data_IF_047181141464
#
_entry.id   IF_047181141464
#
_cell.length_a   1.000
_cell.length_b   1.000
_cell.length_c   1.000
_cell.angle_alpha   90.00
_cell.angle_beta   90.00
_cell.angle_gamma   90.00
#
_symmetry.space_group_name_H-M   'P 1'
#
loop_
_entity.id
_entity.type
_entity.pdbx_description
1 polymer ?
#
# COMPACT_ATOMS: atom_id res chain seq x y z
N UNK A 1 26.38 23.81 -13.53
CA UNK A 1 26.54 24.45 -12.40
C UNK A 1 25.87 25.98 -12.31
N UNK A 2 26.39 26.47 -12.13
CA UNK A 2 26.25 28.06 -12.24
C UNK A 2 25.13 28.24 -13.17
N UNK A 3 24.44 27.79 -14.15
CA UNK A 3 23.08 28.08 -14.65
C UNK A 3 22.30 27.49 -13.92
N UNK A 4 21.97 26.10 -13.53
CA UNK A 4 21.15 25.41 -12.59
C UNK A 4 21.33 26.42 -11.09
N UNK A 5 22.15 27.17 -10.43
CA UNK A 5 21.81 27.74 -9.63
C UNK A 5 21.21 28.85 -9.59
N UNK A 6 21.43 29.50 -10.57
CA UNK A 6 20.90 30.84 -11.20
C UNK A 6 19.18 30.42 -11.26
N UNK A 7 18.99 29.33 -11.82
CA UNK A 7 17.37 29.59 -12.02
C UNK A 7 16.97 28.80 -10.90
N UNK A 8 17.34 28.17 -10.16
CA UNK A 8 16.88 27.66 -8.69
C UNK A 8 16.74 29.20 -7.80
N UNK A 9 17.89 30.13 -7.70
CA UNK A 9 17.39 31.62 -7.12
C UNK A 9 16.49 32.30 -7.93
N UNK A 10 16.37 32.24 -9.19
CA UNK A 10 14.88 32.65 -9.54
C UNK A 10 14.00 32.26 -9.28
N UNK A 11 13.42 31.25 -8.99
CA UNK A 11 12.23 30.13 -8.63
C UNK A 11 12.05 30.30 -6.99
N UNK A 12 13.23 30.86 -6.18
CA UNK A 12 12.80 31.17 -5.02
C UNK A 12 11.57 32.02 -4.36
N UNK A 13 11.50 33.16 -4.97
CA UNK A 13 10.38 33.67 -4.88
C UNK A 13 9.22 33.38 -5.63
N UNK A 14 9.00 32.70 -6.05
CA UNK A 14 7.71 31.44 -6.46
C UNK A 14 7.70 30.67 -5.04
N UNK A 15 8.38 30.01 -4.99
CA UNK A 15 8.14 29.25 -3.98
C UNK A 15 7.67 29.76 -2.63
N UNK A 16 8.29 30.65 -2.08
CA UNK A 16 7.63 31.70 -0.99
C UNK A 16 6.84 31.87 -1.39
N UNK A 17 6.13 32.83 -2.52
CA UNK A 17 4.81 33.18 -2.89
C UNK A 17 3.80 31.92 -2.67
N UNK A 18 4.12 30.87 -3.09
CA UNK A 18 3.70 29.51 -3.10
C UNK A 18 2.96 28.73 -1.70
N UNK A 19 4.11 28.79 -0.83
CA UNK A 19 4.07 28.97 1.05
C UNK A 19 3.04 30.31 1.42
N UNK A 20 3.12 31.16 0.96
CA UNK A 20 2.68 32.09 1.36
C UNK A 20 0.90 32.06 1.28
N UNK A 21 1.04 31.68 0.01
CA UNK A 21 -0.57 31.86 -0.30
C UNK A 21 -1.18 30.74 0.17
N UNK A 22 -0.58 29.58 0.22
CA UNK A 22 -0.88 28.03 0.48
C UNK A 22 -2.59 27.85 -0.41
N UNK A 23 -3.13 27.01 0.75
CA UNK A 23 -4.21 26.04 -0.23
C UNK A 23 -5.37 26.15 1.15
N UNK A 24 -6.32 26.60 0.43
CA UNK A 24 -7.78 26.94 1.22
C UNK A 24 -8.68 25.39 1.21
N UNK A 25 -8.67 24.77 2.00
CA UNK A 25 -9.35 23.34 2.98
C UNK A 25 -10.81 23.75 3.16
N UNK A 26 -11.56 22.82 2.61
CA UNK A 26 -12.94 22.90 3.47
C UNK A 26 -13.24 21.33 4.74
N UNK A 27 -12.92 21.95 5.74
CA UNK A 27 -13.01 21.30 6.61
C UNK A 27 -14.21 20.36 6.97
N UNK A 28 -15.43 20.76 6.48
CA UNK A 28 -16.43 20.03 6.61
C UNK A 28 -16.21 18.83 5.59
N UNK A 29 -15.99 19.03 4.76
CA UNK A 29 -16.31 18.21 3.14
C UNK A 29 -15.04 17.29 3.64
N UNK A 30 -13.79 17.78 4.09
CA UNK A 30 -12.42 16.66 4.38
C UNK A 30 -12.81 16.02 5.80
N UNK A 31 -13.63 16.31 6.44
CA UNK A 31 -14.44 15.37 7.71
C UNK A 31 -15.04 13.96 7.44
N UNK A 32 -15.80 14.67 5.68
CA UNK A 32 -17.04 13.73 5.33
C UNK A 32 -15.48 13.08 4.50
N UNK A 33 -14.15 12.82 4.16
CA UNK A 33 -13.44 12.04 3.41
C UNK A 33 -13.56 11.48 4.22
N UNK A 34 -12.52 11.89 5.48
CA UNK A 34 -12.02 11.24 6.18
C UNK A 34 -13.05 9.60 7.27
N UNK A 35 -14.00 10.21 7.12
CA UNK A 35 -15.09 8.76 7.31
C UNK A 35 -15.23 7.99 6.74
N UNK A 36 -16.04 8.18 5.32
CA UNK A 36 -15.66 7.09 4.27
C UNK A 36 -14.44 6.66 3.84
N UNK A 37 -13.15 7.53 3.98
CA UNK A 37 -11.75 6.52 4.05
C UNK A 37 -11.49 5.53 4.95
N UNK A 38 -11.97 5.89 6.16
CA UNK A 38 -12.10 4.92 7.64
C UNK A 38 -13.43 3.68 7.11
N UNK A 39 -14.75 4.24 6.62
CA UNK A 39 -15.16 2.79 5.83
C UNK A 39 -14.26 2.03 4.93
N UNK A 40 -14.15 2.11 4.10
CA UNK A 40 -12.79 2.23 3.43
C UNK A 40 -11.93 0.88 3.69
N UNK A 41 -11.26 1.48 4.84
CA UNK A 41 -10.13 0.30 5.63
C UNK A 41 -11.04 -0.09 5.64
N UNK A 42 -11.91 -0.46 7.16
CA UNK A 42 -13.21 -1.30 7.56
C UNK A 42 -13.27 -1.81 6.77
N UNK A 43 -13.86 -1.86 5.47
CA UNK A 43 -14.28 -3.00 4.77
C UNK A 43 -13.04 -3.93 4.08
N UNK A 44 -12.17 -3.05 3.72
CA UNK A 44 -10.60 -3.88 3.44
C UNK A 44 -10.13 -4.76 4.36
N UNK A 45 -10.73 -4.23 5.83
CA UNK A 45 -9.77 -5.16 6.94
C UNK A 45 -10.79 -6.46 7.00
N UNK A 46 -12.17 -6.14 6.71
CA UNK A 46 -13.70 -7.49 6.89
C UNK A 46 -12.53 -8.13 6.16
N UNK A 47 -12.61 -7.90 4.97
CA UNK A 47 -12.19 -8.95 3.18
C UNK A 47 -11.16 -10.17 4.01
N UNK A 48 -9.96 -9.06 4.62
CA UNK A 48 -9.15 -9.98 5.39
C UNK A 48 -9.12 -10.80 6.26
N UNK A 49 -9.89 -10.49 6.66
CA UNK A 49 -10.26 -11.23 8.49
C UNK A 49 -11.17 -12.27 8.05
N UNK A 50 -11.89 -12.41 7.15
CA UNK A 50 -13.13 -13.52 6.21
C UNK A 50 -11.97 -14.40 5.44
N UNK A 51 -11.37 -14.20 4.90
CA UNK A 51 -10.32 -14.90 4.37
C UNK A 51 -9.27 -15.63 5.18
N UNK A 52 -8.63 -14.88 6.08
CA UNK A 52 -8.51 -15.95 7.04
C UNK A 52 -9.10 -16.58 7.60
N UNK A 53 -9.97 -16.48 8.23
CA UNK A 53 -11.16 -17.31 9.01
C UNK A 53 -11.37 -18.31 8.09
N UNK A 54 -12.06 -17.95 6.73
CA UNK A 54 -11.92 -19.24 5.93
C UNK A 54 -10.76 -20.09 5.66
N UNK A 55 -10.00 -19.73 5.15
CA UNK A 55 -8.94 -20.11 5.01
C UNK A 55 -8.15 -21.33 6.22
N UNK A 56 -8.39 -20.79 7.37
CA UNK A 56 -8.24 -21.71 8.68
C UNK A 56 -9.47 -22.87 8.54
N UNK A 57 -10.35 -22.40 8.43
CA UNK A 57 -11.36 -23.10 8.14
C UNK A 57 -11.83 -24.44 7.54
N UNK A 58 -11.12 -24.42 6.28
CA UNK A 58 -10.84 -24.96 5.22
C UNK A 58 -9.64 -25.82 5.73
N UNK A 59 -8.18 -25.26 6.77
CA UNK A 59 -7.21 -25.92 6.48
C UNK A 59 -6.84 -26.72 7.57
N UNK A 60 -8.27 -26.44 9.06
CA UNK A 60 -8.34 -26.84 10.79
C UNK A 60 -7.99 -28.50 10.48
N UNK A 61 -8.81 -29.31 9.47
CA UNK A 61 -8.72 -30.70 9.73
C UNK A 61 -7.60 -30.95 8.51
N UNK A 62 -7.13 -30.28 8.27
CA UNK A 62 -5.47 -31.24 7.41
C UNK A 62 -4.75 -32.01 8.46
N UNK A 63 -4.58 -33.20 8.07
CA UNK A 63 -3.33 -34.07 8.85
C UNK A 63 -2.09 -33.78 8.82
N UNK A 64 -1.54 -32.84 8.13
CA UNK A 64 -0.62 -32.06 7.32
C UNK A 64 -0.49 -30.98 8.01
N UNK A 65 -1.55 -30.43 8.44
CA UNK A 65 -1.47 -28.95 9.91
C UNK A 65 -0.94 -29.44 10.79
N UNK A 66 -2.00 -30.52 11.19
CA UNK A 66 -1.76 -31.25 12.62
C UNK A 66 -0.19 -31.99 13.19
N UNK A 67 0.25 -32.35 12.05
CA UNK A 67 1.32 -33.16 12.07
C UNK A 67 2.83 -31.93 11.64
N UNK A 68 2.72 -30.87 10.95
CA UNK A 68 3.38 -29.93 11.30
C UNK A 68 4.05 -29.33 12.40
N UNK A 69 2.56 -28.86 13.11
CA UNK A 69 2.64 -28.90 14.35
C UNK A 69 3.00 -29.50 15.62
N UNK A 70 2.97 -31.44 15.15
CA UNK A 70 3.51 -31.79 16.31
C UNK A 70 4.77 -32.53 16.20
N UNK A 71 5.04 -32.46 14.80
CA UNK A 71 6.76 -32.54 14.67
C UNK A 71 7.91 -31.54 14.66
N UNK A 72 7.66 -30.46 15.02
CA UNK A 72 8.13 -29.54 15.39
C UNK A 72 8.33 -29.44 16.81
N UNK A 73 7.65 -29.93 17.81
CA UNK A 73 7.24 -30.05 18.95
C UNK A 73 8.26 -31.45 19.47
N UNK A 74 8.22 -32.21 18.59
CA UNK A 74 9.03 -33.98 19.03
C UNK A 74 10.45 -33.48 18.87
N UNK A 75 10.88 -32.34 18.18
CA UNK A 75 12.64 -32.10 18.41
C UNK A 75 13.22 -31.35 19.00
N UNK A 76 12.37 -30.87 19.97
CA UNK A 76 13.05 -29.65 20.86
C UNK A 76 13.16 -30.57 22.46
N UNK A 77 14.17 -30.38 22.91
CA UNK A 77 14.48 -30.87 23.90
C UNK A 77 13.47 -29.58 25.43
N UNK A 78 12.93 -29.74 25.85
CA UNK A 78 12.15 -28.71 26.81
C UNK A 78 12.71 -27.49 27.41
N UNK A 79 13.74 -27.72 27.50
CA UNK A 79 14.51 -26.52 28.08
C UNK A 79 15.21 -25.50 26.36
N UNK A 80 14.71 -25.62 25.45
CA UNK A 80 15.27 -24.93 24.23
C UNK A 80 13.50 -24.34 23.18
N UNK A 81 12.50 -24.70 24.29
CA UNK A 81 11.14 -24.33 23.59
C UNK A 81 10.72 -22.93 23.91
N UNK A 82 11.58 -22.56 25.10
CA UNK A 82 11.19 -21.44 25.96
C UNK A 82 11.98 -20.05 24.40
N UNK A 83 13.23 -20.60 24.44
CA UNK A 83 14.05 -19.49 24.02
C UNK A 83 14.11 -19.41 22.55
N UNK A 84 13.14 -20.20 21.63
CA UNK A 84 13.31 -20.04 19.75
C UNK A 84 12.13 -19.67 19.67
N UNK A 85 10.88 -19.98 20.53
CA UNK A 85 9.40 -19.15 20.36
C UNK A 85 9.54 -17.79 20.32
N UNK A 86 10.13 -16.73 19.35
CA UNK A 86 9.72 -15.62 19.33
C UNK A 86 8.65 -15.03 20.04
N UNK A 87 8.64 -14.33 20.52
CA UNK A 87 7.43 -13.63 20.98
C UNK A 87 5.98 -13.45 20.17
N UNK A 88 5.99 -13.49 18.70
CA UNK A 88 5.30 -14.16 17.86
C UNK A 88 4.24 -14.93 17.57
N UNK A 89 5.14 -16.05 18.04
CA UNK A 89 4.47 -17.54 17.67
C UNK A 89 3.69 -17.63 19.05
N UNK A 90 2.38 -17.95 18.82
CA UNK A 90 1.50 -17.96 19.97
C UNK A 90 2.43 -18.81 21.14
N UNK A 91 1.98 -18.73 22.39
CA UNK A 91 2.59 -18.98 23.66
C UNK A 91 2.27 -20.33 24.07
N UNK A 92 3.53 -21.45 23.71
CA UNK A 92 3.06 -23.24 23.69
C UNK A 92 3.03 -23.20 25.38
N UNK A 93 1.72 -23.61 25.78
CA UNK A 93 0.97 -24.13 27.22
C UNK A 93 1.67 -25.44 27.16
N UNK A 94 2.72 -26.00 28.19
CA UNK A 94 3.15 -27.63 28.49
C UNK A 94 1.56 -27.49 30.11
N UNK A 95 0.40 -28.54 29.08
CA UNK A 95 -0.64 -28.64 29.71
C UNK A 95 -0.44 -30.38 30.12
N UNK A 96 -0.33 -30.71 32.00
CA UNK A 96 -0.71 -32.47 32.12
C UNK A 96 -1.46 -32.23 32.65
N UNK A 97 -1.98 -33.44 31.91
CA UNK A 97 -3.33 -34.36 32.32
C UNK A 97 -3.25 -34.86 33.81
N UNK A 98 -3.80 -34.36 34.80
CA UNK A 98 -3.82 -34.86 35.73
C UNK A 98 -4.38 -35.79 36.31
N UNK A 99 -4.96 -36.65 35.58
CA UNK A 99 -5.40 -38.46 35.34
C UNK A 99 -4.42 -39.33 35.26
N UNK A 100 -4.01 -39.08 33.79
CA UNK A 100 -2.93 -40.17 33.62
C UNK A 100 -1.13 -39.42 33.18
N UNK A 101 -1.08 -38.25 34.20
CA UNK A 101 0.20 -37.84 34.14
C UNK A 101 0.97 -37.65 32.78
N UNK A 102 0.22 -37.61 31.58
CA UNK A 102 0.76 -37.06 30.33
C UNK A 102 0.85 -35.99 30.34
N UNK A 103 2.14 -35.18 29.56
CA UNK A 103 2.25 -33.91 29.38
C UNK A 103 1.77 -34.24 27.60
N UNK A 104 0.60 -33.04 27.06
CA UNK A 104 0.82 -32.61 26.06
C UNK A 104 0.90 -30.97 26.03
N UNK A 105 1.17 -30.37 24.17
CA UNK A 105 1.44 -29.20 24.51
C UNK A 105 0.11 -28.74 23.73
N UNK A 106 -0.02 -27.51 24.64
CA UNK A 106 -1.48 -26.80 23.45
C UNK A 106 -0.79 -25.51 23.22
N UNK A 107 -0.80 -25.27 22.09
CA UNK A 107 -0.88 -24.32 21.10
C UNK A 107 -1.97 -23.08 21.62
N UNK A 108 -1.57 -21.99 22.16
CA UNK A 108 -2.19 -20.81 22.65
C UNK A 108 -3.47 -20.53 21.62
N UNK A 109 -2.28 -20.41 20.45
CA UNK A 109 -2.87 -19.71 18.66
C UNK A 109 -2.14 -21.00 17.98
N UNK A 110 -3.39 -21.87 17.20
CA UNK A 110 -2.41 -23.03 16.29
C UNK A 110 -2.29 -21.99 15.08
N UNK A 111 -3.15 -21.10 14.86
CA UNK A 111 -2.61 -20.23 13.92
C UNK A 111 -2.47 -19.05 14.36
N UNK A 112 -1.77 -17.80 13.29
CA UNK A 112 -1.19 -16.97 14.33
C UNK A 112 -2.43 -15.82 14.12
N UNK A 113 -3.03 -15.75 15.24
CA UNK A 113 -3.81 -14.27 15.33
C UNK A 113 -5.59 -15.03 15.30
N UNK A 114 -5.34 -15.66 14.99
CA UNK A 114 -7.22 -16.62 15.37
C UNK A 114 -7.39 -17.09 16.36
N UNK A 115 -8.37 -16.61 17.07
CA UNK A 115 -9.00 -17.01 18.56
C UNK A 115 -10.51 -17.75 18.24
N UNK A 116 -10.40 -18.62 18.95
CA UNK A 116 -11.59 -19.72 18.99
C UNK A 116 -12.57 -18.78 19.78
N UNK A 117 -13.77 -18.52 19.73
CA UNK A 117 -14.43 -17.34 20.21
C UNK A 117 -14.98 -19.10 21.66
N UNK A 118 -14.66 -18.53 22.78
CA UNK A 118 -15.19 -20.08 23.80
C UNK A 118 -16.61 -19.65 24.35
N UNK A 119 -16.91 -19.05 24.03
CA UNK A 119 -18.81 -18.15 24.19
C UNK A 119 -19.78 -18.61 23.37
N UNK A 120 -19.60 -20.60 24.21
CA UNK A 120 -20.96 -21.08 23.92
C UNK A 120 -21.67 -21.41 25.47
N UNK A 121 -22.86 -21.57 25.62
CA UNK A 121 -23.52 -22.38 26.58
C UNK A 121 -22.55 -23.76 26.63
N UNK A 122 -22.47 -24.07 27.99
CA UNK A 122 -22.07 -25.89 28.37
C UNK A 122 -22.71 -26.86 28.00
N UNK A 123 -24.18 -26.75 27.01
CA UNK A 123 -24.96 -27.50 26.51
C UNK A 123 -24.89 -27.49 24.79
N UNK A 124 -24.93 -26.12 24.06
CA UNK A 124 -24.72 -26.27 22.88
C UNK A 124 -23.56 -26.98 22.17
N UNK A 125 -23.34 -27.83 21.23
CA UNK A 125 -22.39 -28.77 20.49
C UNK A 125 -21.38 -27.15 20.03
N UNK A 126 -20.29 -27.68 20.23
CA UNK A 126 -18.88 -26.52 20.20
C UNK A 126 -18.57 -25.95 18.77
N UNK A 127 -19.73 -25.34 18.03
CA UNK A 127 -19.06 -24.47 16.72
C UNK A 127 -18.35 -23.25 17.48
N UNK A 128 -17.31 -23.51 17.68
CA UNK A 128 -16.05 -22.67 17.71
C UNK A 128 -16.26 -22.09 16.36
N UNK A 129 -16.14 -21.00 16.35
CA UNK A 129 -16.46 -19.95 14.52
C UNK A 129 -14.89 -19.39 15.61
N UNK A 130 -13.73 -19.24 14.25
CA UNK A 130 -12.66 -18.81 14.50
C UNK A 130 -12.92 -17.45 14.07
N UNK A 131 -12.21 -16.65 14.82
CA UNK A 131 -12.11 -15.00 14.52
C UNK A 131 -10.61 -14.19 14.22
N UNK A 132 -10.35 -13.83 13.47
CA UNK A 132 -9.47 -13.49 13.11
C UNK A 132 -8.91 -12.29 14.05
N UNK A 133 -7.78 -12.42 14.50
CA UNK A 133 -7.39 -10.96 15.20
C UNK A 133 -5.92 -10.56 14.72
N UNK A 134 -5.68 -10.72 13.91
CA UNK A 134 -4.48 -9.89 13.28
C UNK A 134 -4.85 -8.07 13.07
N UNK A 135 -3.14 -7.57 13.72
CA UNK A 135 -3.39 -6.01 13.30
C UNK A 135 -2.71 -6.12 11.82
N UNK A 136 -3.48 -5.67 10.39
CA UNK A 136 -2.50 -5.42 9.51
C UNK A 136 -1.64 -4.73 9.14
N UNK A 137 -1.85 -3.17 10.23
CA UNK A 137 -0.91 -2.44 10.12
C UNK A 137 0.55 -2.71 10.42
N UNK A 138 0.90 -4.09 11.37
CA UNK A 138 1.65 -4.49 12.04
C UNK A 138 2.72 -5.54 11.41
N UNK A 139 3.71 -5.15 10.63
CA UNK A 139 4.79 -5.79 10.63
C UNK A 139 5.32 -7.09 10.74
N UNK A 140 5.04 -7.00 12.23
CA UNK A 140 5.43 -8.59 12.73
C UNK A 140 4.23 -9.19 13.03
N UNK A 141 3.61 -8.89 12.83
CA UNK A 141 2.25 -9.88 12.57
C UNK A 141 1.85 -10.24 11.25
N UNK A 142 1.68 -8.95 10.45
CA UNK A 142 1.77 -9.96 9.10
C UNK A 142 2.67 -10.90 8.52
N UNK A 143 3.57 -10.56 9.21
CA UNK A 143 5.27 -11.17 8.12
C UNK A 143 5.11 -12.32 8.52
N UNK A 144 4.54 -13.07 9.48
CA UNK A 144 4.90 -14.57 10.38
C UNK A 144 3.56 -15.39 9.10
N UNK A 145 2.07 -14.79 9.44
CA UNK A 145 1.03 -15.34 8.06
C UNK A 145 1.63 -15.06 7.22
N UNK A 146 2.36 -14.03 6.17
CA UNK A 146 2.47 -13.96 4.86
C UNK A 146 3.65 -15.38 4.76
N UNK A 147 4.73 -15.40 5.79
CA UNK A 147 5.30 -16.46 5.27
C UNK A 147 5.20 -18.01 5.51
N UNK A 148 4.04 -18.44 6.60
CA UNK A 148 3.33 -19.48 6.38
C UNK A 148 2.61 -19.78 4.94
N UNK A 149 1.78 -18.63 4.23
CA UNK A 149 1.52 -19.16 3.08
C UNK A 149 1.97 -18.93 1.94
N UNK A 150 3.57 -19.37 2.10
CA UNK A 150 4.29 -19.63 0.87
C UNK A 150 5.01 -18.04 0.46
N UNK A 151 4.42 -16.55 0.85
CA UNK A 151 5.26 -15.32 0.64
C UNK A 151 6.34 -14.77 1.00
N UNK A 152 7.29 -14.65 -0.03
CA UNK A 152 8.61 -14.02 0.39
C UNK A 152 8.52 -12.72 1.17
N UNK A 153 8.77 -12.61 2.39
CA UNK A 153 9.13 -11.38 2.90
C UNK A 153 10.12 -10.61 3.25
N UNK A 154 11.77 -11.45 2.54
CA UNK A 154 12.51 -10.66 2.81
C UNK A 154 12.87 -9.60 1.65
N UNK A 155 13.51 -8.17 2.32
CA UNK A 155 13.93 -7.54 1.30
C UNK A 155 15.52 -7.12 1.83
N UNK A 156 16.06 -6.25 1.38
CA UNK A 156 17.55 -5.54 1.51
C UNK A 156 16.92 -4.56 2.12
N UNK A 157 18.00 -4.03 3.38
CA UNK A 157 17.27 -2.65 3.40
C UNK A 157 18.47 -1.74 3.14
N UNK A 158 17.80 -0.28 2.25
CA UNK A 158 18.62 0.73 1.48
C UNK A 158 20.27 0.95 2.41
N UNK A 159 19.97 1.24 3.82
CA UNK A 159 21.13 1.69 4.43
C UNK A 159 22.17 0.82 4.85
N UNK A 160 21.43 0.27 5.55
CA UNK A 160 22.40 -1.22 6.42
C UNK A 160 22.73 -2.41 5.09
N UNK A 161 22.28 -2.25 4.00
CA UNK A 161 22.52 -3.39 3.24
C UNK A 161 22.29 -4.61 3.74
N UNK A 162 21.37 -4.54 5.11
CA UNK A 162 20.90 -6.19 5.49
C UNK A 162 19.47 -6.73 5.51
N UNK A 163 19.66 -8.03 5.24
CA UNK A 163 18.46 -8.57 5.22
C UNK A 163 17.57 -7.97 6.02
N UNK A 164 15.92 -7.58 5.50
CA UNK A 164 15.18 -7.15 6.21
C UNK A 164 14.01 -8.37 6.02
N UNK A 165 13.07 -8.40 7.15
CA UNK A 165 11.82 -8.84 7.07
C UNK A 165 10.56 -7.56 6.53
N UNK A 166 9.95 -7.45 5.97
CA UNK A 166 9.06 -6.43 5.29
C UNK A 166 7.49 -7.20 4.84
N UNK A 167 6.01 -6.25 4.89
CA UNK A 167 5.33 -6.37 4.33
C UNK A 167 4.62 -5.02 3.42
N UNK A 168 6.07 -4.80 2.89
CA UNK A 168 5.17 -3.40 2.36
C UNK A 168 4.73 -4.22 1.14
N UNK A 169 4.23 -3.32 0.35
CA UNK A 169 3.11 -3.54 -1.16
C UNK A 169 3.95 -3.57 -2.26
N UNK A 170 5.42 -2.90 -1.97
CA UNK A 170 6.15 -3.28 -3.25
C UNK A 170 7.17 -5.15 -3.55
N UNK A 171 7.45 -5.07 -2.04
CA UNK A 171 7.42 -6.70 -2.30
C UNK A 171 6.70 -7.42 -2.36
N UNK A 172 4.90 -7.52 -1.83
CA UNK A 172 4.11 -7.98 -1.55
C UNK A 172 3.42 -8.54 -2.92
N UNK A 173 3.40 -7.48 -3.97
CA UNK A 173 2.12 -7.03 -4.58
C UNK A 173 2.73 -8.02 -6.01
N UNK A 174 3.84 -7.94 -6.10
CA UNK A 174 4.40 -9.27 -7.53
C UNK A 174 3.76 -10.52 -7.56
N UNK A 175 3.62 -10.71 -5.93
CA UNK A 175 3.32 -12.34 -5.70
C UNK A 175 1.73 -12.60 -5.52
N UNK A 176 0.89 -11.58 -6.27
CA UNK A 176 -0.44 -11.56 -6.17
C UNK A 176 -0.47 -13.12 -6.69
N UNK A 177 -0.18 -13.74 -7.81
CA UNK A 177 -0.33 -14.88 -8.00
C UNK A 177 -0.10 -16.18 -7.32
N UNK A 178 0.40 -16.09 -6.22
CA UNK A 178 1.12 -17.50 -5.39
C UNK A 178 -0.27 -17.28 -4.19
N UNK A 179 -0.64 -16.36 -3.65
CA UNK A 179 -1.80 -16.44 -2.27
C UNK A 179 -2.88 -15.35 -2.82
N UNK A 180 -4.20 -15.54 -3.21
CA UNK A 180 -5.45 -14.62 -3.37
C UNK A 180 -5.58 -13.80 -2.07
N UNK A 181 -4.42 -13.89 -0.90
CA UNK A 181 -4.71 -13.19 0.44
C UNK A 181 -4.10 -11.34 -0.28
N UNK A 182 -3.01 -11.72 -1.01
CA UNK A 182 -2.22 -10.50 -1.71
C UNK A 182 -2.55 -9.21 -2.62
N UNK A 183 -3.73 -9.91 -3.28
CA UNK A 183 -4.73 -8.54 -3.62
C UNK A 183 -5.61 -7.50 -2.42
N UNK A 184 -6.27 -8.43 -1.63
CA UNK A 184 -7.06 -7.48 -0.75
C UNK A 184 -6.23 -7.19 0.44
N UNK A 185 -4.96 -7.38 0.60
CA UNK A 185 -3.78 -6.88 1.63
C UNK A 185 -3.15 -5.57 0.90
N UNK A 186 -3.26 -5.39 -0.72
CA UNK A 186 -3.08 -4.24 -0.85
C UNK A 186 -4.21 -3.32 -1.19
N UNK A 187 -4.88 -3.84 -1.52
CA UNK A 187 -6.25 -2.97 -1.05
C UNK A 187 -7.06 -1.73 0.16
N UNK A 188 -6.07 -2.89 1.54
CA UNK A 188 -6.28 -2.56 2.58
C UNK A 188 -5.12 -1.36 2.80
N UNK A 189 -3.98 -1.73 2.65
CA UNK A 189 -2.80 -0.90 2.32
C UNK A 189 -3.02 0.88 1.66
N UNK A 190 -3.48 0.52 0.06
CA UNK A 190 -3.73 1.47 0.33
C UNK A 190 -5.00 2.14 0.64
N UNK A 191 -5.84 2.05 1.45
CA UNK A 191 -6.81 2.54 2.01
C UNK A 191 -6.24 3.11 3.45
N UNK A 192 -5.60 2.33 4.04
CA UNK A 192 -5.29 2.62 5.14
C UNK A 192 -4.46 3.75 4.98
N UNK A 193 -3.05 4.07 4.09
CA UNK A 193 -2.33 5.23 3.64
C UNK A 193 -3.76 6.40 3.50
N UNK A 194 -4.36 6.82 2.87
CA UNK A 194 -5.51 7.66 2.88
C UNK A 194 -5.83 8.01 4.21
N UNK A 195 -5.93 7.05 5.24
CA UNK A 195 -6.46 7.49 6.58
C UNK A 195 -5.24 7.78 7.69
N UNK A 196 -4.23 7.59 7.19
CA UNK A 196 -2.97 7.82 8.10
C UNK A 196 -2.34 9.25 7.51
N UNK A 197 -2.25 9.14 6.34
CA UNK A 197 -1.42 10.63 5.88
C UNK A 197 -2.77 11.23 5.58
N UNK A 198 -3.81 11.44 5.10
CA UNK A 198 -4.66 12.33 5.01
C UNK A 198 -5.97 12.33 5.79
N UNK A 199 -5.64 11.74 7.08
CA UNK A 199 -6.79 12.15 8.33
C UNK A 199 -6.66 13.51 9.46
N UNK A 200 -7.05 13.30 10.23
CA UNK A 200 -6.77 14.29 11.14
C UNK A 200 -5.81 15.09 11.02
N UNK A 201 -5.02 14.88 11.26
CA UNK A 201 -3.14 14.91 10.96
C UNK A 201 -3.32 16.03 10.38
N UNK A 202 -4.22 16.30 8.72
CA UNK A 202 -3.93 16.88 7.80
C UNK A 202 -5.00 18.26 7.91
N UNK A 203 -5.86 18.32 8.85
CA UNK A 203 -7.09 19.33 9.18
C UNK A 203 -5.94 19.96 10.78
N UNK A 204 -5.29 19.16 11.25
CA UNK A 204 -4.78 20.28 12.49
C UNK A 204 -3.49 21.31 11.75
N UNK A 205 -3.03 21.02 10.51
CA UNK A 205 -2.47 21.80 9.81
C UNK A 205 -2.86 22.78 8.71
N UNK A 206 -4.13 23.34 9.41
CA UNK A 206 -5.19 24.47 8.34
C UNK A 206 -4.37 25.33 10.07
N UNK A 207 -3.84 26.68 9.51
CA UNK A 207 -3.30 27.90 10.12
C UNK A 207 -4.80 28.47 10.43
N UNK A 208 -4.61 28.51 11.84
CA UNK A 208 -5.85 29.21 12.78
C UNK A 208 -6.63 30.77 11.71
N UNK A 209 -5.17 31.69 11.45
CA UNK A 209 -4.88 32.89 11.44
C UNK A 209 -5.69 33.11 9.97
N UNK A 210 -4.98 32.44 8.55
CA UNK A 210 -5.27 32.45 7.11
C UNK A 210 -6.27 31.93 7.19
N UNK A 211 -7.06 30.44 7.90
CA UNK A 211 -7.15 29.17 6.93
C UNK A 211 -7.52 28.40 6.32
N UNK A 212 -5.69 28.11 6.22
CA UNK A 212 -5.49 27.87 4.80
C UNK A 212 -4.21 27.02 5.45
N UNK A 213 -4.14 25.86 4.50
CA UNK A 213 -2.71 24.74 4.79
C UNK A 213 -1.55 25.43 4.16
N UNK A 214 -0.42 25.69 4.41
CA UNK A 214 0.53 26.52 3.94
C UNK A 214 1.78 25.08 4.23
N UNK A 215 1.98 24.29 3.25
CA UNK A 215 2.93 23.09 3.13
C UNK A 215 4.38 24.20 3.05
N UNK A 216 5.59 23.46 3.45
CA UNK A 216 6.85 24.02 3.20
C UNK A 216 7.40 23.30 1.64
N UNK A 217 7.83 24.24 1.42
CA UNK A 217 8.51 23.08 -0.44
C UNK A 217 9.97 23.20 -0.17
N UNK A 218 10.64 22.15 -0.83
CA UNK A 218 11.83 22.02 -1.10
C UNK A 218 12.25 21.98 -2.58
N UNK A 219 13.26 22.87 -3.47
CA UNK A 219 13.91 22.60 -4.13
C UNK A 219 14.94 21.79 -4.04
N UNK A 220 15.16 21.23 -5.17
CA UNK A 220 16.06 20.14 -5.05
C UNK A 220 16.00 19.01 -4.02
N UNK A 221 14.67 18.96 -2.96
CA UNK A 221 14.52 17.95 -2.61
C UNK A 221 14.24 16.27 -2.86
N UNK A 222 14.49 16.30 -4.44
CA UNK A 222 14.36 15.19 -4.69
C UNK A 222 15.39 14.80 -5.71
N UNK A 223 16.18 13.58 -5.75
CA UNK A 223 17.58 12.96 -6.61
C UNK A 223 17.51 13.53 -7.93
N UNK A 224 15.85 13.52 -8.91
CA UNK A 224 15.27 14.10 -9.96
C UNK A 224 15.25 15.74 -10.12
N UNK A 225 15.70 16.37 -9.05
CA UNK A 225 15.34 17.94 -8.78
C UNK A 225 14.30 17.68 -9.25
N UNK A 226 12.87 17.49 -8.85
CA UNK A 226 11.87 17.75 -8.61
C UNK A 226 11.60 18.58 -7.07
N UNK A 227 10.76 19.71 -7.15
CA UNK A 227 10.01 19.80 -6.27
C UNK A 227 9.78 18.81 -5.24
N UNK A 228 9.69 18.94 -3.76
CA UNK A 228 9.09 18.02 -3.02
C UNK A 228 8.59 19.33 -1.71
N UNK A 229 7.82 18.44 -1.15
CA UNK A 229 7.03 19.23 0.14
C UNK A 229 6.83 18.48 1.34
N UNK A 230 6.50 19.32 2.31
CA UNK A 230 6.24 18.35 3.86
C UNK A 230 5.47 19.68 4.24
N UNK A 231 4.63 18.75 5.52
CA UNK A 231 3.88 19.70 6.96
C UNK A 231 2.90 20.95 6.35
N UNK A 232 1.80 19.70 5.37
CA UNK A 232 1.89 18.76 4.95
C UNK A 232 2.00 18.36 3.55
N UNK A 233 2.78 17.55 3.22
CA UNK A 233 2.43 17.44 1.42
C UNK A 233 1.72 17.49 0.19
N UNK A 234 1.13 18.81 -0.21
CA UNK A 234 0.37 18.48 -1.37
C UNK A 234 0.47 18.00 -2.11
N UNK A 235 1.89 17.46 -2.63
CA UNK A 235 1.76 16.75 -3.97
C UNK A 235 1.95 15.46 -3.83
N UNK A 236 1.51 14.91 -3.39
CA UNK A 236 1.06 13.53 -2.71
C UNK A 236 -0.31 13.08 -2.66
N UNK A 237 -1.21 14.20 -2.75
CA UNK A 237 -2.82 14.08 -2.63
C UNK A 237 -3.41 13.08 -3.69
N UNK A 238 -4.61 12.20 -3.04
CA UNK A 238 -4.78 11.50 -4.02
C UNK A 238 -5.34 12.26 -5.42
N UNK A 239 -5.40 11.25 -6.63
CA UNK A 239 -6.40 11.86 -7.33
C UNK A 239 -8.11 11.35 -7.55
N UNK A 240 -8.46 11.11 -6.89
CA UNK A 240 -9.83 11.02 -6.55
C UNK A 240 -10.48 12.66 -6.28
N UNK A 241 -11.28 12.49 -6.87
CA UNK A 241 -12.32 13.66 -7.10
C UNK A 241 -12.77 14.58 -5.90
N UNK A 242 -13.24 13.53 -4.93
CA UNK A 242 -14.09 14.07 -3.68
C UNK A 242 -12.79 14.45 -3.12
N UNK A 243 -11.43 14.14 -2.72
CA UNK A 243 -10.47 14.57 -1.79
C UNK A 243 -10.23 15.78 -2.99
N UNK A 244 -10.06 15.96 -3.97
CA UNK A 244 -9.68 17.21 -4.47
C UNK A 244 -10.75 18.43 -4.14
N UNK A 245 -12.12 17.95 -4.23
CA UNK A 245 -13.23 18.89 -4.27
C UNK A 245 -13.39 19.48 -2.88
N UNK A 246 -12.12 18.70 -2.30
CA UNK A 246 -12.42 19.82 -0.65
C UNK A 246 -11.13 20.86 -0.47
N UNK A 247 -10.81 20.97 -1.57
CA UNK A 247 -9.80 22.16 -1.76
C UNK A 247 -10.79 23.34 -2.47
N UNK A 248 -10.55 24.38 -1.85
CA UNK A 248 -11.64 25.54 -2.42
C UNK A 248 -11.01 26.99 -2.31
N UNK A 249 -11.37 27.83 -3.33
CA UNK A 249 -11.21 28.88 -3.90
C UNK A 249 -12.03 30.19 -2.87
N UNK A 250 -11.21 31.41 -2.99
CA UNK A 250 -11.84 32.24 -2.29
C UNK A 250 -13.47 32.72 -2.91
N UNK A 251 -14.17 33.36 -1.96
CA UNK A 251 -15.62 34.33 -2.85
C UNK A 251 -14.90 34.80 -4.20
N UNK A 252 -15.34 34.53 -5.34
CA UNK A 252 -14.83 35.31 -6.43
C UNK A 252 -13.96 34.92 -7.44
N UNK A 253 -13.29 33.58 -6.69
CA UNK A 253 -11.92 33.25 -7.41
C UNK A 253 -12.37 31.46 -8.06
N UNK A 254 -10.88 31.28 -8.85
CA UNK A 254 -11.59 29.52 -9.31
C UNK A 254 -10.35 29.23 -9.04
N UNK A 255 -10.23 28.04 -9.18
CA UNK A 255 -9.12 27.01 -9.37
C UNK A 255 -8.86 26.51 -10.59
N UNK A 256 -7.57 26.89 -10.88
CA UNK A 256 -7.17 26.81 -12.51
C UNK A 256 -6.13 25.20 -12.32
N UNK A 257 -6.53 24.31 -12.96
CA UNK A 257 -5.08 23.41 -12.99
C UNK A 257 -4.75 23.33 -14.24
N UNK A 258 -3.45 23.34 -14.54
CA UNK A 258 -2.95 23.28 -16.43
C UNK A 258 -1.92 22.31 -15.71
N UNK A 259 -1.73 21.33 -16.46
CA UNK A 259 -0.45 20.67 -16.20
C UNK A 259 -0.09 20.01 -18.32
N UNK A 260 1.10 19.84 -18.00
CA UNK A 260 1.88 19.59 -19.49
C UNK A 260 1.28 18.02 -19.70
N UNK A 261 0.69 17.96 -21.31
CA UNK A 261 0.84 16.32 -21.56
C UNK A 261 1.69 15.87 -22.33
N UNK A 262 2.75 15.00 -21.67
CA UNK A 262 3.79 14.35 -22.44
C UNK A 262 5.12 15.24 -21.98
N UNK A 263 5.66 16.02 -21.36
CA UNK A 263 6.41 17.50 -21.46
C UNK A 263 7.94 16.36 -21.41
N UNK A 264 7.71 15.20 -20.63
CA UNK A 264 8.71 14.70 -20.48
C UNK A 264 9.33 13.30 -22.13
N UNK A 265 8.42 13.39 -22.41
CA UNK A 265 8.48 12.96 -23.46
C UNK A 265 8.53 13.51 -24.81
N UNK A 266 8.09 14.90 -24.79
CA UNK A 266 8.30 16.09 -25.83
C UNK A 266 10.04 16.34 -25.53
N UNK A 267 10.89 16.43 -24.47
CA UNK A 267 11.47 17.16 -24.30
C UNK A 267 12.60 15.59 -24.63
N UNK A 268 12.71 14.82 -24.56
CA UNK A 268 13.34 13.51 -25.21
C UNK A 268 13.40 13.61 -26.06
N UNK A 269 12.29 13.13 -27.05
CA UNK A 269 12.23 13.35 -28.11
C UNK A 269 12.77 14.55 -29.35
N UNK A 270 12.93 15.36 -28.32
CA UNK A 270 13.48 16.94 -29.42
C UNK A 270 15.06 16.77 -29.07
N UNK A 271 15.26 16.26 -27.57
CA UNK A 271 16.64 16.03 -27.54
C UNK A 271 17.59 15.18 -28.03
N UNK A 272 16.84 13.87 -28.89
CA UNK A 272 17.31 13.00 -28.90
C UNK A 272 17.43 13.58 -30.78
N UNK A 273 16.23 14.53 -31.18
CA UNK A 273 16.23 14.57 -32.89
C UNK A 273 15.22 13.19 -33.10
N UNK A 274 14.10 12.88 -32.42
CA UNK A 274 13.50 11.83 -32.80
C UNK A 274 12.65 12.01 -33.76
N UNK A 275 12.31 12.36 -35.08
CA UNK A 275 11.64 12.63 -35.74
C UNK A 275 10.15 11.73 -35.89
N UNK A 276 10.42 10.10 -35.83
CA UNK A 276 9.31 9.52 -35.39
C UNK A 276 8.55 9.91 -34.24
N UNK A 277 8.78 10.11 -33.05
CA UNK A 277 8.71 10.22 -31.70
C UNK A 277 7.88 11.80 -31.62
N UNK A 278 8.09 12.63 -32.43
CA UNK A 278 7.72 13.97 -32.66
C UNK A 278 6.60 14.29 -33.40
N UNK A 279 6.58 13.27 -34.59
CA UNK A 279 5.59 13.12 -35.23
C UNK A 279 4.40 12.77 -34.58
N UNK A 280 4.33 11.34 -34.17
CA UNK A 280 3.59 10.84 -33.23
C UNK A 280 2.72 11.98 -31.81
N UNK A 281 4.19 12.53 -31.32
CA UNK A 281 3.87 13.34 -30.46
C UNK A 281 2.89 14.21 -30.66
N UNK A 282 3.01 15.35 -31.73
CA UNK A 282 2.92 16.60 -32.40
C UNK A 282 1.29 16.32 -33.20
N UNK A 283 1.28 15.80 -33.98
CA UNK A 283 0.31 15.20 -35.10
C UNK A 283 -0.08 13.78 -34.73
N UNK A 284 0.04 13.06 -33.84
CA UNK A 284 -0.28 11.41 -33.89
C UNK A 284 -1.63 11.67 -32.47
N UNK A 285 -1.71 10.64 -32.17
CA UNK A 285 -2.30 10.24 -30.75
C UNK A 285 -1.91 11.04 -29.51
N UNK A 286 -0.46 11.47 -29.38
CA UNK A 286 0.18 11.67 -28.45
C UNK A 286 0.28 10.40 -27.49
N UNK A 287 0.13 9.49 -27.30
CA UNK A 287 0.33 8.37 -26.93
C UNK A 287 1.14 7.24 -26.98
N UNK A 288 2.31 7.31 -26.92
CA UNK A 288 3.80 6.98 -27.23
C UNK A 288 3.52 6.10 -26.66
N UNK A 289 3.26 5.32 -25.36
CA UNK A 289 2.98 4.25 -24.15
C UNK A 289 2.02 3.07 -25.24
N UNK A 290 1.54 3.34 -25.76
CA UNK A 290 0.48 2.82 -26.99
C UNK A 290 1.08 2.36 -28.03
N UNK A 291 2.38 3.22 -28.33
CA UNK A 291 3.04 2.84 -29.93
C UNK A 291 3.47 2.19 -29.67
N UNK A 292 4.55 2.33 -27.97
CA UNK A 292 5.58 1.24 -28.11
C UNK A 292 5.17 -0.07 -27.63
N UNK A 293 3.91 -0.10 -26.51
CA UNK A 293 3.39 -1.59 -26.86
C UNK A 293 3.29 -2.18 -28.02
N UNK A 294 2.68 -1.17 -29.01
CA UNK A 294 2.32 -1.76 -30.23
C UNK A 294 3.47 -2.48 -31.28
N UNK A 295 4.17 -1.74 -30.87
CA UNK A 295 5.92 -2.40 -31.51
C UNK A 295 6.24 -3.54 -30.86
N UNK A 296 5.96 -3.65 -29.40
CA UNK A 296 7.00 -4.46 -28.75
C UNK A 296 6.11 -5.61 -28.77
N UNK A 297 5.00 -5.59 -28.46
CA UNK A 297 4.25 -7.12 -28.47
C UNK A 297 3.53 -7.06 -29.47
N UNK A 298 3.88 -8.36 -30.41
CA UNK A 298 2.87 -9.26 -31.36
C UNK A 298 1.82 -9.63 -31.17
N UNK A 299 1.35 -9.84 -30.17
CA UNK A 299 0.01 -9.82 -29.48
C UNK A 299 -0.93 -8.56 -30.02
N UNK A 300 -0.29 -7.69 -30.69
CA UNK A 300 -1.09 -6.14 -30.92
C UNK A 300 -0.94 -6.28 -32.68
N UNK A 301 -2.06 -6.49 -32.87
CA UNK A 301 -2.05 -5.85 -34.91
C UNK A 301 -1.27 -4.61 -35.12
N UNK A 302 -0.38 -4.64 -35.33
CA UNK A 302 0.17 -3.37 -36.35
C UNK A 302 -0.49 -2.37 -36.96
N UNK A 303 -2.13 -2.70 -37.44
CA UNK A 303 -3.16 -2.09 -37.58
C UNK A 303 -3.86 -1.42 -36.73
N UNK A 304 -4.10 -1.91 -35.58
CA UNK A 304 -4.66 -1.18 -34.80
C UNK A 304 -4.70 -0.18 -34.39
N UNK A 305 -5.55 0.82 -33.95
CA UNK A 305 -5.33 2.31 -33.88
C UNK A 305 -4.85 2.39 -32.37
N UNK A 306 -3.93 3.76 -32.62
CA UNK A 306 -3.70 3.48 -30.67
C UNK A 306 -4.49 3.87 -29.92
N UNK A 307 -5.77 4.83 -30.18
CA UNK A 307 -6.77 4.84 -29.35
C UNK A 307 -7.48 3.75 -28.74
N UNK A 308 -7.01 2.30 -28.91
CA UNK A 308 -8.04 1.23 -29.41
C UNK A 308 -7.02 0.11 -28.37
N UNK A 309 -5.24 0.51 -28.41
CA UNK A 309 -4.58 -0.71 -27.76
C UNK A 309 -4.72 0.14 -26.19
N UNK A 310 -5.08 1.22 -25.84
CA UNK A 310 -5.38 1.72 -24.42
C UNK A 310 -6.68 0.86 -23.79
N UNK A 311 -7.91 0.78 -24.77
CA UNK A 311 -8.46 0.31 -24.18
C UNK A 311 -8.81 -1.56 -23.96
N UNK A 312 -8.23 -1.96 -25.17
CA UNK A 312 -8.68 -3.72 -25.49
C UNK A 312 -6.90 -4.39 -24.93
N UNK A 313 -5.79 -3.59 -25.00
CA UNK A 313 -4.79 -3.92 -24.89
C UNK A 313 -3.93 -3.15 -23.53
N UNK A 314 -5.28 -3.13 -22.44
CA UNK A 314 -4.09 -2.63 -21.58
C UNK A 314 -3.11 -2.40 -20.21
N UNK A 315 -3.05 -4.16 -20.44
CA UNK A 315 -1.86 -4.57 -19.06
C UNK A 315 -0.18 -5.03 -20.42
N UNK A 316 -0.52 -4.99 -21.22
CA UNK A 316 0.40 -4.87 -22.35
C UNK A 316 1.36 -2.95 -22.36
N UNK A 317 0.03 -2.45 -22.74
CA UNK A 317 0.32 -0.98 -22.61
C UNK A 317 0.85 -0.49 -20.83
N UNK A 318 0.84 -0.95 -20.27
CA UNK A 318 1.12 -0.73 -18.75
C UNK A 318 2.62 -1.40 -18.53
N UNK A 319 2.30 -2.74 -19.33
CA UNK A 319 4.06 -2.80 -19.41
C UNK A 319 5.28 -2.62 -20.28
N UNK A 320 4.50 -1.89 -21.32
CA UNK A 320 5.38 -0.66 -22.12
C UNK A 320 5.88 0.70 -21.78
N UNK A 321 4.52 0.97 -20.24
CA UNK A 321 5.57 2.25 -19.56
C UNK A 321 6.68 2.11 -18.94
#
# INVERSE_FOLDING_TARGET
>A
LTKAAEFEMKFTPVIAYMEYCGAKLDPVKWKQKMIRDKEEVNKAEAKLNEWVENYYNEHKSSEGYIKACTEEVDIMHENQLFDKVGPHMGQIKRVCNPQTGLIHYEYDKPFPYVTKNLQGDLFSGFDASAKCNVNWSSSQQVVPLFEMLGLNCTTIDAKTKQKKKSADIKLIKPQAHKCSIVPLYVEYKKAKILVDTFGQKFIDKINPVSGRIHPDYFQLGADTGRLSATNPSLMNLPHDPFTRSCFISDTGYKWISCDYKGQESFLMASIANDKAMLEELIYGSGDLHSLTARIVFTDIPDDTPLSEVKAKYKPLRDAAK
#
